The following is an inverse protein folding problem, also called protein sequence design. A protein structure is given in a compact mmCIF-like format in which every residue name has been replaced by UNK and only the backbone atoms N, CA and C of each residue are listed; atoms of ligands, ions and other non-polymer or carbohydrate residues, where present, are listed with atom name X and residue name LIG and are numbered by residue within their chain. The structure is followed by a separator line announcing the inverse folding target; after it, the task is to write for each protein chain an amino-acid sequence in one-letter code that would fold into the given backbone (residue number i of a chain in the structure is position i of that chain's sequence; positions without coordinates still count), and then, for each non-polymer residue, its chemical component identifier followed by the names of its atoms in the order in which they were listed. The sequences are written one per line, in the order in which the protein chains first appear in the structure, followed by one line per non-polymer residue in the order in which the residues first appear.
data_IF_593932457280
#
_entry.id   IF_593932457280
#
_cell.length_a   1.000
_cell.length_b   1.000
_cell.length_c   1.000
_cell.angle_alpha   90.00
_cell.angle_beta   90.00
_cell.angle_gamma   90.00
#
_symmetry.space_group_name_H-M   'P 1'
#
loop_
_entity.id
_entity.type
_entity.pdbx_description
1 polymer ?
#
# COMPACT_ATOMS: atom_id res chain seq x y z
N UNK A 1 -22.70 2.43 -7.71
CA UNK A 1 -23.04 2.64 -6.29
C UNK A 1 -22.00 2.22 -5.77
N UNK A 2 -21.04 3.84 -5.42
CA UNK A 2 -19.55 3.39 -4.94
C UNK A 2 -19.64 3.83 -3.83
N UNK A 3 -20.06 2.99 -2.44
CA UNK A 3 -19.97 3.25 -1.22
C UNK A 3 -18.35 3.41 -0.73
N UNK A 4 -17.58 2.28 -1.22
CA UNK A 4 -16.14 1.81 -0.19
C UNK A 4 -15.34 3.07 -0.11
N UNK A 5 -15.04 4.15 -1.20
CA UNK A 5 -14.20 5.17 -0.71
C UNK A 5 -14.90 6.27 -0.14
N UNK A 6 -15.50 6.45 0.36
CA UNK A 6 -16.32 7.40 1.45
C UNK A 6 -16.03 6.98 3.25
N UNK A 7 -16.56 5.87 2.67
CA UNK A 7 -16.59 5.11 4.42
C UNK A 7 -14.86 5.14 4.61
N UNK A 8 -13.62 4.43 4.00
CA UNK A 8 -12.74 4.66 4.16
C UNK A 8 -12.23 5.57 4.21
N UNK A 9 -12.68 6.89 3.63
CA UNK A 9 -12.07 8.56 3.80
C UNK A 9 -12.72 8.79 5.63
N UNK A 10 -13.79 9.00 5.96
CA UNK A 10 -14.27 8.97 6.74
C UNK A 10 -13.72 8.03 8.14
N UNK A 11 -13.32 7.09 7.83
CA UNK A 11 -12.32 6.40 8.71
C UNK A 11 -11.22 7.33 9.29
N UNK A 12 -10.12 7.22 7.81
CA UNK A 12 -9.32 7.92 7.98
C UNK A 12 -9.12 8.97 8.41
N UNK A 13 -9.96 10.45 8.23
CA UNK A 13 -10.14 11.59 8.72
C UNK A 13 -10.37 11.37 10.16
N UNK A 14 -11.19 10.35 11.01
CA UNK A 14 -11.65 10.06 12.30
C UNK A 14 -10.43 9.68 12.68
N UNK A 15 -9.33 8.54 12.68
CA UNK A 15 -8.15 8.33 13.23
C UNK A 15 -7.31 9.41 12.94
N UNK A 16 -7.29 10.44 12.00
CA UNK A 16 -6.33 11.69 12.09
C UNK A 16 -6.90 12.55 13.09
N UNK A 17 -8.07 12.53 12.98
CA UNK A 17 -8.59 13.93 14.59
C UNK A 17 -8.35 13.14 15.47
N UNK A 18 -8.15 12.01 15.70
CA UNK A 18 -7.45 11.06 17.10
C UNK A 18 -6.32 11.52 17.45
N UNK A 19 -5.56 12.01 16.25
CA UNK A 19 -3.48 11.76 16.37
C UNK A 19 -4.00 13.63 16.68
N UNK A 20 -4.98 14.51 16.21
CA UNK A 20 -5.03 15.70 16.85
C UNK A 20 -4.84 15.99 18.35
N UNK A 21 -4.91 14.80 19.15
CA UNK A 21 -5.62 14.81 20.29
C UNK A 21 -4.46 14.81 21.34
N UNK A 22 -3.49 15.50 22.40
CA UNK A 22 -2.95 15.60 22.73
C UNK A 22 -2.43 14.16 23.89
N UNK A 23 -1.41 13.43 23.32
CA UNK A 23 -1.21 11.87 24.15
C UNK A 23 -2.02 10.62 23.38
N UNK A 24 -2.34 10.80 21.92
CA UNK A 24 -2.79 10.10 21.28
C UNK A 24 -1.89 9.55 19.86
N UNK A 25 -1.58 8.68 19.62
CA UNK A 25 -0.78 8.37 18.62
C UNK A 25 -0.86 7.02 18.07
N UNK A 26 -1.79 7.26 16.52
CA UNK A 26 -2.44 6.30 16.07
C UNK A 26 -1.77 6.04 14.42
N UNK A 27 -1.37 5.25 14.12
CA UNK A 27 -0.56 4.78 12.91
C UNK A 27 -0.94 3.47 12.24
N UNK A 28 -1.32 4.27 10.98
CA UNK A 28 -2.34 3.22 10.16
C UNK A 28 -1.48 3.25 8.87
N UNK A 29 -1.75 1.97 7.91
CA UNK A 29 -1.35 1.85 6.57
C UNK A 29 -2.74 1.17 5.68
N UNK A 30 -3.41 2.40 4.77
CA UNK A 30 -4.07 1.50 3.64
C UNK A 30 -3.51 1.33 2.50
N UNK A 31 -4.58 0.11 1.57
CA UNK A 31 -4.13 -0.11 0.77
C UNK A 31 -4.28 1.17 -0.70
N UNK A 32 -3.65 1.28 -1.78
CA UNK A 32 -4.15 2.37 -2.40
C UNK A 32 -3.91 1.79 -3.83
N UNK A 33 -5.19 2.56 -4.58
CA UNK A 33 -5.55 1.93 -5.68
C UNK A 33 -4.92 2.13 -6.70
N UNK A 34 -4.08 1.79 -7.27
CA UNK A 34 -2.78 1.85 -8.63
C UNK A 34 -3.65 1.74 -9.76
N UNK A 35 -4.49 3.09 -10.02
CA UNK A 35 -5.04 3.12 -11.95
C UNK A 35 -4.59 3.31 -12.72
N UNK A 36 -4.57 3.35 -14.07
CA UNK A 36 -3.71 3.18 -14.97
C UNK A 36 -2.87 4.55 -15.05
N UNK A 37 -3.65 5.99 -14.53
CA UNK A 37 -2.75 7.23 -14.65
C UNK A 37 -1.56 6.76 -13.39
N UNK A 38 -1.93 6.15 -12.44
CA UNK A 38 -0.71 6.04 -11.42
C UNK A 38 0.28 5.01 -12.16
N UNK A 39 -0.68 3.97 -12.74
CA UNK A 39 0.96 3.33 -13.66
C UNK A 39 2.05 3.65 -14.36
N UNK A 40 0.84 4.65 -15.23
CA UNK A 40 2.22 5.88 -16.49
C UNK A 40 3.06 6.26 -15.48
N UNK A 41 2.58 6.77 -14.10
CA UNK A 41 3.62 7.61 -13.52
C UNK A 41 4.64 6.85 -12.46
N UNK A 42 4.56 5.55 -12.58
CA UNK A 42 4.96 4.18 -12.33
C UNK A 42 5.81 3.99 -13.41
N UNK A 43 5.90 4.03 -14.22
CA UNK A 43 6.15 3.19 -15.50
C UNK A 43 8.08 4.31 -15.93
N UNK A 44 7.01 5.62 -15.41
CA UNK A 44 8.61 6.50 -15.59
C UNK A 44 9.41 6.85 -14.45
N UNK A 45 9.40 6.04 -13.61
CA UNK A 45 10.33 6.42 -12.04
C UNK A 45 11.51 5.13 -12.86
N UNK A 46 12.70 6.11 -12.70
CA UNK A 46 13.46 5.95 -13.27
C UNK A 46 14.56 4.14 -12.18
N UNK A 47 14.23 3.67 -12.87
CA UNK A 47 15.02 2.23 -12.43
C UNK A 47 16.06 1.98 -11.35
N UNK A 48 16.82 2.56 -11.61
CA UNK A 48 18.30 2.25 -11.00
C UNK A 48 18.25 3.85 -9.31
N UNK A 49 17.94 4.63 -9.36
CA UNK A 49 17.77 5.32 -8.37
C UNK A 49 16.66 5.55 -7.32
N UNK A 50 15.46 5.31 -7.37
CA UNK A 50 14.40 5.60 -6.55
C UNK A 50 13.82 4.23 -6.38
N UNK A 51 14.23 2.98 -6.94
CA UNK A 51 13.65 2.09 -6.46
C UNK A 51 14.60 1.07 -5.23
N UNK A 52 13.94 0.83 -4.14
CA UNK A 52 15.21 -0.19 -3.03
C UNK A 52 15.10 -1.26 -3.15
N UNK A 53 15.42 -2.33 -2.85
CA UNK A 53 15.27 -3.83 -2.32
C UNK A 53 14.55 -3.57 -1.66
N UNK A 54 13.42 -4.79 -1.40
CA UNK A 54 12.34 -5.08 -0.25
C UNK A 54 13.31 -5.89 0.83
N UNK A 55 13.16 -5.71 2.28
CA UNK A 55 13.61 -6.66 3.01
C UNK A 55 12.93 -7.67 3.73
N UNK A 56 13.24 -8.80 3.59
CA UNK A 56 12.57 -10.21 4.43
C UNK A 56 12.35 -9.97 6.10
N UNK A 57 11.97 -10.68 6.71
CA UNK A 57 11.74 -10.13 8.33
C UNK A 57 12.58 -10.98 8.99
N UNK A 58 13.59 -11.74 8.13
CA UNK A 58 15.10 -12.15 8.51
C UNK A 58 16.34 -10.96 8.41
N UNK A 59 15.58 -10.22 8.41
CA UNK A 59 17.11 -8.72 7.51
C UNK A 59 16.92 -9.15 6.27
N UNK A 60 17.42 -9.98 5.42
CA UNK A 60 17.90 -10.52 4.03
C UNK A 60 17.30 -9.51 2.90
N UNK A 61 18.26 -8.94 2.24
CA UNK A 61 17.32 -8.55 1.15
C UNK A 61 16.89 -8.85 0.25
N UNK A 62 15.90 -8.79 -0.28
CA UNK A 62 14.95 -10.08 -1.68
C UNK A 62 15.49 -9.52 -2.68
N UNK A 63 15.88 -10.06 -4.04
CA UNK A 63 16.44 -9.51 -4.86
C UNK A 63 15.37 -9.59 -6.22
N UNK A 64 14.13 -9.96 -5.90
CA UNK A 64 12.96 -10.20 -6.60
C UNK A 64 11.57 -9.05 -6.26
N UNK A 65 11.98 -8.38 -5.49
CA UNK A 65 11.26 -6.74 -4.71
C UNK A 65 11.75 -5.59 -4.52
N UNK A 66 11.43 -4.81 -5.05
CA UNK A 66 11.48 -3.34 -4.70
C UNK A 66 10.92 -2.48 -4.41
N UNK A 67 10.50 -1.39 -3.36
CA UNK A 67 9.74 -0.41 -2.82
C UNK A 67 10.41 0.59 -3.53
N UNK A 68 9.47 2.08 -4.04
CA UNK A 68 9.49 3.29 -4.08
C UNK A 68 8.69 3.70 -3.39
N UNK A 69 9.36 5.39 -2.87
CA UNK A 69 7.91 6.36 -2.61
C UNK A 69 7.79 6.87 -3.91
N UNK A 70 6.28 7.41 -4.16
CA UNK A 70 5.82 7.62 -5.07
C UNK A 70 4.93 9.03 -4.37
N UNK A 71 4.89 9.24 -3.72
CA UNK A 71 4.34 10.39 -3.12
C UNK A 71 4.58 12.10 -3.72
N UNK A 72 5.44 12.43 -3.89
CA UNK A 72 5.99 13.40 -5.10
C UNK A 72 5.69 13.73 -6.39
N UNK A 73 5.31 12.23 -7.07
CA UNK A 73 4.77 12.24 -8.42
C UNK A 73 3.41 12.10 -8.46
N UNK A 74 2.70 12.26 -7.30
CA UNK A 74 1.00 11.94 -7.50
C UNK A 74 0.48 13.34 -7.56
N UNK A 75 -0.48 13.55 -8.79
CA UNK A 75 -1.06 14.44 -9.15
C UNK A 75 -1.27 15.48 -7.32
N UNK A 76 -1.31 16.73 -7.31
CA UNK A 76 -1.63 17.86 -6.28
C UNK A 76 -3.10 17.72 -5.70
N UNK A 77 -4.24 17.11 -6.15
CA UNK A 77 -5.58 16.70 -5.84
C UNK A 77 -5.90 15.81 -5.20
N UNK A 78 -4.99 14.34 -5.80
CA UNK A 78 -4.41 13.51 -4.86
C UNK A 78 -3.76 13.16 -3.41
N UNK A 79 -2.64 13.88 -3.67
CA UNK A 79 -2.04 14.71 -2.23
C UNK A 79 -2.28 15.41 -1.64
N UNK A 80 -3.56 16.21 -1.96
CA UNK A 80 -4.50 17.11 -0.97
C UNK A 80 -5.32 16.33 -0.54
N UNK A 81 -6.11 15.69 -0.88
CA UNK A 81 -7.41 14.94 -0.53
C UNK A 81 -6.86 13.67 0.37
N UNK A 82 -6.12 12.80 -0.32
CA UNK A 82 -5.93 11.28 0.12
C UNK A 82 -4.67 11.13 1.14
N UNK A 83 -3.15 12.28 0.92
CA UNK A 83 -2.08 12.31 1.36
C UNK A 83 -1.90 13.45 2.09
N UNK A 84 -2.73 14.00 2.67
CA UNK A 84 -2.91 15.52 3.89
C UNK A 84 -2.04 14.61 4.75
N UNK A 85 -0.41 14.85 5.05
CA UNK A 85 0.65 14.69 5.93
C UNK A 85 0.93 12.66 5.89
N UNK A 86 0.42 12.17 4.79
CA UNK A 86 0.59 10.86 4.57
C UNK A 86 2.04 10.77 3.20
N UNK A 87 2.31 9.05 3.17
CA UNK A 87 3.36 8.94 2.43
C UNK A 87 2.29 7.61 1.65
N UNK A 88 3.12 7.68 0.51
CA UNK A 88 2.43 7.00 -0.96
C UNK A 88 3.62 5.93 -1.55
N UNK A 89 3.97 4.76 -0.94
CA UNK A 89 4.81 3.74 -1.50
C UNK A 89 4.09 2.80 -2.29
N UNK A 90 5.21 2.29 -3.59
CA UNK A 90 4.78 1.49 -4.53
C UNK A 90 5.92 0.44 -3.75
N UNK A 91 5.24 -0.74 -4.20
CA UNK A 91 6.39 -2.07 -4.46
C UNK A 91 6.11 -2.86 -5.90
N UNK A 92 7.26 -2.63 -6.38
CA UNK A 92 7.66 -3.65 -7.50
C UNK A 92 7.72 -5.12 -7.38
N UNK A 93 6.13 -5.86 -7.83
CA UNK A 93 7.00 -7.51 -7.81
C UNK A 93 6.96 -8.38 -8.64
N UNK A 94 7.58 -9.56 -9.47
CA UNK A 94 7.35 -10.05 -10.36
C UNK A 94 6.36 -10.95 -9.81
N UNK A 95 5.10 -11.22 -10.89
CA UNK A 95 4.52 -12.57 -10.45
C UNK A 95 5.21 -13.49 -10.24
N UNK A 96 4.52 -14.71 -9.83
CA UNK A 96 5.13 -16.45 -9.91
C UNK A 96 4.95 -16.86 -11.49
N UNK A 97 6.00 -18.11 -11.67
CA UNK A 97 5.55 -18.58 -12.71
C UNK A 97 4.29 -19.58 -12.79
N UNK A 98 3.22 -19.33 -13.55
CA UNK A 98 1.89 -19.52 -13.99
C UNK A 98 0.83 -18.62 -12.53
N UNK A 99 0.99 -17.86 -12.18
CA UNK A 99 -0.14 -16.70 -11.63
C UNK A 99 -0.74 -16.55 -13.16
N UNK A 100 -2.10 -16.16 -13.01
CA UNK A 100 -2.95 -15.76 -13.84
C UNK A 100 -2.71 -14.29 -13.62
N UNK A 101 -2.41 -13.71 -14.88
CA UNK A 101 -2.31 -12.05 -14.81
C UNK A 101 -3.21 -11.49 -15.39
N UNK A 102 -4.00 -10.61 -14.71
CA UNK A 102 -4.65 -9.44 -15.79
C UNK A 102 -3.92 -9.41 -17.03
N UNK A 103 -4.37 -9.32 -17.87
CA UNK A 103 -4.51 -8.09 -19.50
C UNK A 103 -3.22 -6.85 -19.45
N UNK A 104 -2.65 -6.07 -18.05
CA UNK A 104 -2.38 -5.41 -17.54
C UNK A 104 -0.75 -6.00 -17.17
N UNK A 105 -0.94 -7.01 -16.79
CA UNK A 105 0.63 -7.25 -15.77
C UNK A 105 1.51 -8.29 -17.16
N UNK A 106 0.70 -8.52 -18.20
CA UNK A 106 1.60 -8.52 -19.56
C UNK A 106 2.58 -7.76 -19.97
N UNK A 107 2.38 -6.90 -20.25
CA UNK A 107 2.76 -5.63 -20.77
C UNK A 107 4.57 -5.57 -20.68
N UNK A 108 4.50 -5.14 -19.15
CA UNK A 108 5.56 -5.61 -18.25
C UNK A 108 6.10 -6.58 -17.02
N UNK A 109 5.49 -7.01 -17.09
CA UNK A 109 5.57 -8.47 -16.22
C UNK A 109 5.82 -8.02 -14.28
N UNK A 110 5.37 -7.18 -14.54
CA UNK A 110 5.23 -6.00 -13.03
C UNK A 110 4.01 -6.00 -12.32
N UNK A 111 3.88 -6.58 -10.84
CA UNK A 111 2.89 -6.36 -10.18
C UNK A 111 3.29 -4.84 -9.29
N UNK A 112 2.21 -4.21 -8.89
CA UNK A 112 2.26 -2.83 -8.42
C UNK A 112 1.35 -2.45 -7.34
N UNK A 113 1.51 -3.43 -6.12
CA UNK A 113 0.64 -3.16 -5.04
C UNK A 113 1.03 -1.81 -4.23
N UNK A 114 0.32 -0.84 -3.89
CA UNK A 114 0.51 0.44 -3.37
C UNK A 114 -0.17 0.40 -2.23
N UNK A 115 0.52 1.22 -1.18
CA UNK A 115 -0.26 1.51 0.08
C UNK A 115 0.02 3.29 0.29
N UNK A 116 -0.83 3.58 1.30
CA UNK A 116 -0.15 4.53 2.11
C UNK A 116 -0.41 4.86 3.67
N UNK A 117 0.42 5.40 4.15
CA UNK A 117 0.34 5.00 5.64
C UNK A 117 0.91 6.98 6.08
N UNK A 118 0.19 7.80 7.47
CA UNK A 118 0.72 8.74 7.65
C UNK A 118 1.97 8.32 8.72
N UNK A 119 2.31 7.34 9.34
CA UNK A 119 4.00 7.12 9.63
C UNK A 119 4.65 7.96 8.61
N UNK A 120 5.08 9.24 9.06
CA UNK A 120 6.58 9.82 8.07
C UNK A 120 8.08 9.38 8.62
N UNK A 121 8.01 9.01 9.66
CA UNK A 121 9.73 8.49 9.84
C UNK A 121 9.74 7.11 9.45
N UNK A 122 11.01 6.06 9.29
CA UNK A 122 11.34 5.26 8.86
C UNK A 122 11.28 4.77 7.85
N UNK A 123 12.34 4.18 7.02
CA UNK A 123 12.89 3.16 5.80
C UNK A 123 11.94 3.09 5.20
N UNK A 124 11.39 2.67 3.89
CA UNK A 124 10.76 2.65 3.11
C UNK A 124 10.37 0.91 3.05
N UNK A 125 11.66 0.40 3.56
CA UNK A 125 11.78 -0.94 3.55
C UNK A 125 10.72 -1.50 4.77
N UNK A 126 11.25 -0.95 5.70
CA UNK A 126 10.62 -1.16 7.33
C UNK A 126 8.95 -0.94 7.29
N UNK A 127 8.57 0.22 6.65
CA UNK A 127 7.05 0.54 6.03
C UNK A 127 6.32 -0.48 5.47
N UNK A 128 6.81 -0.81 4.16
CA UNK A 128 6.79 -2.04 3.21
C UNK A 128 6.76 -3.67 3.77
N UNK A 129 7.39 -3.87 4.81
CA UNK A 129 7.64 -5.19 5.42
C UNK A 129 6.52 -4.78 6.36
N UNK A 130 6.09 -3.68 7.34
CA UNK A 130 5.28 -3.67 8.26
C UNK A 130 4.20 -3.65 7.61
N UNK A 131 3.82 -2.82 6.71
CA UNK A 131 2.46 -2.90 5.72
C UNK A 131 2.07 -4.77 5.00
N UNK A 132 3.12 -5.01 4.67
CA UNK A 132 3.12 -6.49 4.43
C UNK A 132 2.61 -7.74 5.38
N UNK A 133 3.11 -6.95 6.55
CA UNK A 133 2.35 -8.43 8.03
C UNK A 133 0.89 -8.08 8.37
N UNK A 134 0.65 -6.63 7.91
CA UNK A 134 -0.35 -6.11 8.20
C UNK A 134 -1.80 -7.21 7.25
N UNK A 135 -1.33 -6.90 5.85
CA UNK A 135 -2.19 -7.10 5.01
C UNK A 135 -2.13 -9.21 5.06
N UNK A 136 -1.40 -9.27 5.49
CA UNK A 136 -1.77 -11.01 6.31
C UNK A 136 -2.56 -11.31 7.31
N UNK A 137 -2.64 -9.98 8.02
CA UNK A 137 -3.62 -10.20 9.37
C UNK A 137 -5.25 -10.12 8.73
N UNK A 138 -5.04 -9.20 7.67
CA UNK A 138 -6.13 -8.90 7.16
C UNK A 138 -6.83 -10.32 6.20
N UNK A 139 -5.95 -10.60 5.58
CA UNK A 139 -5.89 -11.68 4.59
C UNK A 139 -6.88 -12.97 5.50
N UNK A 140 -5.94 -13.12 6.28
CA UNK A 140 -6.48 -14.34 7.37
C UNK A 140 -7.95 -14.01 8.13
N UNK A 141 -7.83 -12.39 8.61
CA UNK A 141 -9.57 -12.19 9.27
C UNK A 141 -10.38 -12.23 8.05
N UNK A 142 -10.29 -12.04 6.91
CA UNK A 142 -11.22 -12.12 5.57
C UNK A 142 -11.52 -13.45 5.88
N UNK A 143 -10.52 -14.34 5.21
CA UNK A 143 -11.02 -16.01 5.12
C UNK A 143 -11.46 -16.44 6.43
N UNK A 144 -11.39 -16.24 7.14
CA UNK A 144 -12.00 -16.69 8.74
C UNK A 144 -13.11 -15.96 8.83
N UNK A 145 -13.69 -14.98 8.18
CA UNK A 145 -15.17 -14.33 8.50
C UNK A 145 -16.09 -15.37 6.92
N UNK A 146 -15.00 -15.32 5.89
CA UNK A 146 -15.77 -16.24 4.64
C UNK A 146 -15.62 -17.77 4.72
N UNK A 147 -14.84 -17.96 5.89
CA UNK A 147 -15.34 -19.27 6.31
C UNK A 147 -16.46 -19.58 7.43
N UNK A 148 -16.95 -18.56 7.62
CA UNK A 148 -18.03 -18.84 8.68
C UNK A 148 -18.20 -18.29 10.07
N UNK A 149 -17.27 -17.64 10.55
CA UNK A 149 -17.01 -17.27 12.14
C UNK A 149 -17.87 -16.12 12.24
N UNK A 150 -18.80 -15.64 10.95
CA UNK A 150 -20.23 -14.59 11.29
C UNK A 150 -21.56 -15.42 11.66
N UNK A 151 -21.28 -16.82 11.39
CA UNK A 151 -22.54 -17.86 11.51
C UNK A 151 -22.39 -18.78 13.18
N UNK A 152 -21.55 -18.26 13.92
CA UNK A 152 -21.75 -19.42 15.15
C UNK A 152 -22.99 -18.16 15.85
N UNK A 153 -23.90 -19.20 16.26
CA UNK A 153 -24.55 -18.63 17.03
C UNK A 153 -24.21 -17.98 18.35
#
# INVERSE_FOLDING_TARGET
MSTGAGASHALLDRLTAENAKRGRHVEYSVGFAVTEHVRTMIAAIPKKAVWSPTVATDGKVRKKADVAEITGLLPEHVRQVWLAGMRATVRRERPRPGAQLCLCEDNDGWRYPAFTTNTRIGTLQFLEARHRAHARVEDRIRHAKDTGLGRLP
#
